data_IF_949065049120
#
_entry.id   IF_949065049120
#
_cell.length_a   1.000
_cell.length_b   1.000
_cell.length_c   1.000
_cell.angle_alpha   90.00
_cell.angle_beta   90.00
_cell.angle_gamma   90.00
#
_symmetry.space_group_name_H-M   'P 1'
#
loop_
_entity.id
_entity.type
_entity.pdbx_description
1 polymer ?
#
# COMPACT_ATOMS: atom_id res chain seq x y z
N UNK A 1 15.34 23.65 -17.08
CA UNK A 1 15.99 23.85 -15.87
C UNK A 1 15.51 22.34 -15.29
N UNK A 2 15.94 21.11 -15.09
CA UNK A 2 15.39 20.02 -14.76
C UNK A 2 14.99 20.06 -13.29
N UNK A 3 13.69 20.25 -12.83
CA UNK A 3 13.62 20.03 -11.65
C UNK A 3 14.00 18.36 -11.15
N UNK A 4 14.88 18.85 -9.97
CA UNK A 4 15.23 17.64 -9.09
C UNK A 4 14.17 17.57 -8.27
N UNK A 5 13.30 16.27 -8.61
CA UNK A 5 12.18 15.93 -7.37
C UNK A 5 13.01 15.53 -6.63
N UNK A 6 12.91 16.44 -5.34
CA UNK A 6 13.12 16.79 -3.87
C UNK A 6 13.25 15.35 -3.27
N UNK A 7 14.23 14.70 -2.75
CA UNK A 7 13.58 13.48 -2.45
C UNK A 7 12.53 13.31 -1.31
N UNK A 8 11.45 12.35 -1.90
CA UNK A 8 10.33 12.14 -0.99
C UNK A 8 10.25 11.97 0.88
N UNK A 9 10.55 13.30 1.34
CA UNK A 9 9.71 13.14 2.91
C UNK A 9 9.41 11.69 2.90
N UNK A 10 9.88 10.83 3.35
CA UNK A 10 9.61 9.61 3.47
C UNK A 10 9.11 9.30 4.99
N UNK A 11 10.15 9.50 6.14
CA UNK A 11 9.10 9.72 7.11
C UNK A 11 9.38 10.65 8.23
N UNK A 12 8.19 11.63 7.69
CA UNK A 12 8.39 13.02 7.43
C UNK A 12 7.01 12.62 8.87
N UNK A 13 6.96 13.89 9.54
CA UNK A 13 6.60 13.68 11.21
C UNK A 13 5.23 14.21 11.28
N UNK A 14 4.64 14.91 10.11
CA UNK A 14 3.37 15.72 9.56
C UNK A 14 2.41 15.17 7.92
N UNK A 15 1.43 14.58 8.56
CA UNK A 15 0.84 14.53 7.11
C UNK A 15 0.41 15.40 6.38
N UNK A 16 0.80 15.46 5.08
CA UNK A 16 0.25 16.38 3.89
C UNK A 16 0.21 15.64 2.65
N UNK A 17 -1.02 15.86 1.77
CA UNK A 17 -1.43 15.56 0.61
C UNK A 17 -0.45 15.08 -0.33
N UNK A 18 0.91 15.90 -0.47
CA UNK A 18 1.65 15.82 -1.38
C UNK A 18 3.20 15.14 -0.99
N UNK A 19 2.18 13.89 0.22
CA UNK A 19 3.12 12.60 0.67
C UNK A 19 2.30 11.50 -0.04
N UNK A 20 1.15 11.76 -0.91
CA UNK A 20 1.00 10.66 -1.45
C UNK A 20 0.41 11.25 -2.79
N UNK A 21 1.51 9.85 -4.00
CA UNK A 21 1.40 9.99 -5.54
C UNK A 21 0.14 9.47 -5.40
N UNK A 22 -1.34 10.12 -5.71
CA UNK A 22 -2.28 9.49 -6.37
C UNK A 22 -2.24 9.20 -7.80
N UNK A 23 -1.41 10.19 -8.86
CA UNK A 23 -1.41 9.83 -10.05
C UNK A 23 -0.35 9.31 -10.85
N UNK A 24 0.35 8.33 -10.11
CA UNK A 24 1.35 7.56 -10.55
C UNK A 24 1.17 6.64 -9.67
N UNK A 25 1.39 5.63 -10.67
CA UNK A 25 1.58 4.16 -9.57
C UNK A 25 2.72 3.85 -10.06
N UNK A 26 3.83 3.58 -9.35
CA UNK A 26 5.29 3.27 -9.81
C UNK A 26 4.97 2.06 -9.37
N UNK A 27 6.07 1.12 -9.97
CA UNK A 27 6.34 -0.09 -9.41
C UNK A 27 5.79 -1.14 -10.75
N UNK A 28 6.33 -2.81 -10.61
CA UNK A 28 6.35 -3.35 -11.68
C UNK A 28 5.06 -3.62 -12.10
N UNK A 29 4.49 -3.41 -13.09
CA UNK A 29 2.80 -3.99 -13.72
C UNK A 29 2.92 -5.52 -13.92
N UNK A 30 1.80 -5.94 -13.85
CA UNK A 30 1.37 -7.01 -14.56
C UNK A 30 2.14 -7.75 -15.75
N UNK A 31 2.63 -8.75 -15.37
CA UNK A 31 3.42 -9.28 -16.63
C UNK A 31 5.30 -8.71 -16.49
N UNK A 32 5.60 -7.83 -15.32
CA UNK A 32 6.95 -7.86 -15.55
C UNK A 32 7.35 -8.47 -14.06
N UNK A 33 9.02 -8.99 -14.32
CA UNK A 33 9.51 -9.61 -13.02
C UNK A 33 9.55 -8.13 -11.50
N UNK A 34 9.33 -9.02 -10.45
CA UNK A 34 9.57 -8.66 -8.99
C UNK A 34 10.66 -7.61 -9.43
N UNK A 35 10.90 -6.39 -8.17
CA UNK A 35 12.37 -5.82 -8.02
C UNK A 35 12.51 -6.34 -6.44
N UNK A 36 13.56 -7.26 -6.55
CA UNK A 36 13.92 -8.00 -5.34
C UNK A 36 14.37 -6.66 -4.29
N UNK A 37 13.85 -7.09 -3.60
CA UNK A 37 13.95 -6.28 -1.81
C UNK A 37 13.93 -7.26 -0.96
N UNK A 38 15.59 -6.49 0.17
CA UNK A 38 15.40 -7.30 1.62
C UNK A 38 14.56 -6.61 2.45
N UNK A 39 13.50 -7.46 3.44
CA UNK A 39 13.24 -6.97 4.25
C UNK A 39 13.52 -8.05 5.80
N UNK A 40 12.60 -7.38 6.80
CA UNK A 40 13.11 -7.81 8.84
C UNK A 40 11.99 -8.54 8.55
N UNK A 41 12.02 -9.73 8.83
CA UNK A 41 10.95 -10.65 9.39
C UNK A 41 10.69 -10.15 10.73
N UNK A 42 9.49 -9.68 11.05
CA UNK A 42 9.28 -9.14 12.67
C UNK A 42 9.58 -9.81 14.07
N UNK A 43 8.94 -11.61 13.50
CA UNK A 43 8.82 -12.14 14.51
C UNK A 43 10.27 -12.76 14.67
N UNK A 44 11.34 -13.43 14.15
CA UNK A 44 12.41 -13.74 13.86
C UNK A 44 13.39 -12.91 13.76
N UNK A 45 13.11 -11.66 13.17
CA UNK A 45 14.58 -11.17 13.09
C UNK A 45 15.04 -10.98 12.07
N UNK A 46 15.16 -12.09 11.20
CA UNK A 46 15.89 -12.32 9.82
C UNK A 46 15.54 -11.48 8.88
N UNK A 47 16.63 -11.74 7.63
CA UNK A 47 16.24 -10.56 6.62
C UNK A 47 15.73 -11.42 5.56
N UNK A 48 14.55 -11.52 4.83
CA UNK A 48 13.65 -12.39 3.60
C UNK A 48 13.91 -11.16 2.31
N UNK A 49 14.35 -11.49 1.59
CA UNK A 49 14.04 -11.33 0.08
C UNK A 49 12.48 -11.70 -0.33
N UNK A 50 12.07 -10.79 -1.28
CA UNK A 50 10.95 -10.72 -1.88
C UNK A 50 11.23 -12.32 -2.52
N UNK A 51 12.45 -12.41 -3.58
CA UNK A 51 12.99 -13.70 -4.49
C UNK A 51 12.57 -14.98 -3.07
N UNK A 52 13.01 -14.88 -2.03
CA UNK A 52 12.50 -16.15 -1.36
C UNK A 52 11.43 -16.50 -1.42
N UNK A 53 10.72 -16.16 -1.84
CA UNK A 53 9.46 -16.87 -2.22
C UNK A 53 8.84 -17.47 -3.20
N UNK A 54 9.43 -17.56 -4.25
CA UNK A 54 9.88 -18.25 -5.49
C UNK A 54 9.16 -19.48 -5.58
N UNK A 55 8.45 -20.01 -6.41
CA UNK A 55 7.73 -21.56 -5.89
C UNK A 55 6.45 -21.46 -5.44
N UNK A 56 6.08 -20.13 -5.17
CA UNK A 56 4.90 -20.18 -4.30
C UNK A 56 3.90 -18.71 -4.81
N UNK A 57 2.71 -18.71 -4.54
CA UNK A 57 2.07 -17.56 -4.70
C UNK A 57 2.08 -16.78 -3.57
N UNK A 58 2.26 -15.52 -3.67
CA UNK A 58 2.52 -14.52 -2.92
C UNK A 58 1.79 -12.96 -3.17
N UNK A 59 0.85 -13.36 -1.86
CA UNK A 59 0.05 -11.79 -1.81
C UNK A 59 0.51 -11.06 -0.66
N UNK A 60 1.54 -9.66 -0.98
CA UNK A 60 1.99 -7.97 -0.20
C UNK A 60 0.58 -7.45 -0.02
N UNK A 61 0.37 -7.07 0.64
CA UNK A 61 -0.14 -5.82 1.32
C UNK A 61 0.42 -5.10 2.15
N UNK A 62 0.97 -3.54 1.73
CA UNK A 62 1.94 -2.91 2.93
C UNK A 62 0.38 -1.83 3.97
N UNK A 63 1.43 -2.15 5.19
CA UNK A 63 0.93 -2.10 5.99
C UNK A 63 1.42 -0.74 6.89
N UNK A 64 1.00 0.14 7.87
CA UNK A 64 0.67 1.22 8.78
C UNK A 64 -0.09 1.06 9.78
N UNK A 65 0.46 1.57 10.70
CA UNK A 65 -0.23 1.29 12.24
C UNK A 65 -0.80 2.18 12.46
N UNK A 66 -0.93 3.41 11.61
CA UNK A 66 -1.93 4.52 11.65
C UNK A 66 -2.30 5.03 10.30
N UNK A 67 -2.47 3.98 9.65
CA UNK A 67 -3.48 3.48 8.28
C UNK A 67 -4.47 2.72 8.45
N UNK A 68 -5.80 3.66 8.08
CA UNK A 68 -7.46 3.03 8.31
C UNK A 68 -7.47 2.31 7.55
N UNK A 69 -7.13 2.72 6.25
CA UNK A 69 -7.36 1.30 4.75
C UNK A 69 -6.99 0.25 5.08
N UNK A 70 -5.39 0.11 5.58
CA UNK A 70 -4.77 -1.31 5.93
C UNK A 70 -5.56 -1.78 6.85
N UNK A 71 -5.44 -1.25 8.32
CA UNK A 71 -6.14 -2.13 9.41
C UNK A 71 -7.69 -2.14 9.55
N UNK A 72 -8.63 -2.23 8.26
CA UNK A 72 -9.72 -2.36 8.02
C UNK A 72 -9.64 -3.47 7.03
N UNK A 73 -8.78 -3.80 6.59
CA UNK A 73 -8.39 -5.40 5.51
C UNK A 73 -8.36 -5.85 6.50
N UNK A 74 -7.45 -6.05 7.34
CA UNK A 74 -7.30 -7.08 8.55
C UNK A 74 -8.12 -8.33 9.04
N UNK A 75 -9.40 -7.68 9.11
CA UNK A 75 -10.56 -8.65 9.38
C UNK A 75 -11.25 -9.56 7.54
N UNK A 76 -11.55 -8.83 6.68
CA UNK A 76 -11.83 -9.19 5.67
C UNK A 76 -10.60 -10.62 4.94
N UNK A 77 -9.36 -10.29 5.78
CA UNK A 77 -8.26 -10.94 4.51
C UNK A 77 -8.58 -12.32 5.18
N UNK A 78 -8.66 -12.03 6.63
CA UNK A 78 -9.33 -14.12 7.06
C UNK A 78 -10.00 -14.90 6.75
N UNK A 79 -11.03 -14.92 5.66
CA UNK A 79 -11.72 -15.31 4.64
C UNK A 79 -10.66 -15.88 3.63
N UNK A 80 -10.33 -14.77 3.22
CA UNK A 80 -9.43 -14.83 1.88
C UNK A 80 -7.93 -15.99 1.97
N UNK A 81 -7.62 -15.73 3.01
CA UNK A 81 -6.28 -16.72 3.57
C UNK A 81 -6.90 -18.38 3.40
N UNK A 82 -7.88 -17.66 4.33
CA UNK A 82 -8.31 -19.40 4.29
C UNK A 82 -9.13 -19.77 2.94
N UNK A 83 -9.21 -19.21 2.15
CA UNK A 83 -9.90 -20.28 0.65
C UNK A 83 -8.82 -20.64 -0.04
N UNK A 84 -7.54 -19.50 0.16
CA UNK A 84 -6.11 -19.93 -0.96
C UNK A 84 -5.30 -20.17 -0.09
N UNK A 85 -5.40 -21.22 0.94
CA UNK A 85 -3.88 -21.98 1.33
C UNK A 85 -2.70 -22.31 0.90
N UNK A 86 -2.55 -22.50 -0.30
CA UNK A 86 -1.42 -22.77 -1.03
C UNK A 86 -0.65 -21.12 -1.70
N UNK A 87 -1.60 -19.92 -1.69
CA UNK A 87 -0.74 -18.84 -1.25
C UNK A 87 -0.23 -18.57 -0.14
N UNK A 88 0.93 -17.61 0.17
CA UNK A 88 1.61 -17.02 0.65
C UNK A 88 0.79 -15.64 1.12
N UNK A 89 0.64 -15.47 2.22
CA UNK A 89 0.21 -14.28 2.39
C UNK A 89 0.57 -13.46 3.33
N UNK A 90 1.55 -11.98 2.97
CA UNK A 90 3.08 -11.19 3.75
C UNK A 90 1.89 -10.05 4.01
N UNK A 91 2.41 -9.07 4.85
CA UNK A 91 1.99 -7.57 5.09
C UNK A 91 3.46 -7.01 5.05
N UNK A 92 3.75 -5.99 4.13
CA UNK A 92 5.36 -4.92 4.67
C UNK A 92 4.91 -3.78 5.27
N UNK A 93 5.18 -3.70 6.56
CA UNK A 93 5.59 -2.74 7.32
C UNK A 93 6.07 -1.46 7.00
N UNK A 94 5.52 -0.49 6.64
CA UNK A 94 6.28 0.74 5.81
C UNK A 94 6.22 1.53 6.96
N UNK A 95 6.65 2.86 6.34
CA UNK A 95 6.56 4.50 7.00
C UNK A 95 4.62 4.58 7.51
N UNK A 96 4.75 5.58 8.27
CA UNK A 96 3.04 5.68 9.23
C UNK A 96 2.65 6.33 7.81
N UNK A 97 1.48 6.23 7.83
CA UNK A 97 0.35 6.78 6.92
C UNK A 97 0.33 8.07 7.80
N UNK A 98 -0.14 8.09 8.62
CA UNK A 98 -0.65 9.35 9.51
C UNK A 98 0.28 9.58 10.96
N UNK A 99 1.28 9.22 10.82
CA UNK A 99 2.31 9.64 11.82
C UNK A 99 1.96 10.96 12.73
N UNK A 100 2.29 11.41 14.21
CA UNK A 100 1.92 12.35 14.75
C UNK A 100 2.72 12.04 16.35
N UNK A 101 2.13 13.10 17.62
CA UNK A 101 2.67 12.86 18.12
C UNK A 101 3.06 11.91 19.33
N UNK A 102 2.11 10.73 19.06
CA UNK A 102 2.10 9.08 19.84
C UNK A 102 2.88 8.38 19.27
N UNK A 103 2.93 8.35 17.81
CA UNK A 103 3.48 7.28 17.01
C UNK A 103 3.78 8.06 15.79
N UNK A 104 5.24 8.51 15.64
CA UNK A 104 5.96 9.43 15.00
C UNK A 104 6.38 8.57 13.43
N UNK A 105 6.54 9.79 12.67
CA UNK A 105 7.71 8.92 11.67
C UNK A 105 9.04 8.22 12.04
N UNK A 106 9.95 7.47 11.61
CA UNK A 106 10.32 6.38 11.90
C UNK A 106 12.05 6.77 11.56
N UNK A 107 13.09 7.19 12.82
CA UNK A 107 14.24 7.69 12.75
C UNK A 107 15.16 6.55 13.07
N UNK A 108 14.56 5.44 13.34
CA UNK A 108 15.80 4.17 13.88
C UNK A 108 14.43 3.12 13.08
N UNK A 109 14.89 2.26 13.11
CA UNK A 109 14.91 0.62 12.68
C UNK A 109 14.48 -0.03 14.14
N UNK A 110 15.25 0.37 15.34
CA UNK A 110 14.28 0.26 16.60
C UNK A 110 12.58 0.43 16.46
N UNK A 111 12.25 1.69 16.06
CA UNK A 111 11.67 2.56 16.39
C UNK A 111 10.01 2.18 15.09
N UNK A 112 10.65 1.60 14.36
CA UNK A 112 10.31 1.29 13.49
C UNK A 112 9.53 -0.36 13.15
N UNK A 113 10.47 -0.86 13.81
CA UNK A 113 9.91 -2.39 14.82
C UNK A 113 9.01 -2.86 15.98
N UNK A 114 9.57 -1.29 16.89
CA UNK A 114 8.49 -1.30 17.89
C UNK A 114 7.27 -0.60 17.01
N UNK A 115 6.74 0.10 16.57
CA UNK A 115 5.49 0.48 15.65
C UNK A 115 4.78 -0.54 15.05
N UNK A 116 5.92 -1.56 14.29
CA UNK A 116 5.17 -2.68 13.42
C UNK A 116 4.49 -3.78 14.46
N UNK A 117 5.25 -4.07 15.87
CA UNK A 117 4.60 -4.75 17.13
C UNK A 117 3.23 -4.58 17.17
N UNK A 118 3.24 -3.57 16.78
CA UNK A 118 1.69 -3.03 17.42
C UNK A 118 0.80 -3.52 16.68
N UNK A 119 0.81 -3.84 15.32
CA UNK A 119 -0.14 -4.35 14.38
C UNK A 119 -0.97 -4.76 14.89
N UNK A 120 -0.54 -5.96 16.04
CA UNK A 120 -1.28 -7.83 15.85
C UNK A 120 -1.62 -7.38 17.01
N UNK A 121 -1.25 -6.91 18.13
CA UNK A 121 -1.94 -6.84 19.29
C UNK A 121 -2.86 -5.57 19.63
N UNK A 122 -3.47 -5.10 18.80
CA UNK A 122 -4.27 -3.60 18.59
C UNK A 122 -5.24 -3.82 17.73
N UNK A 123 -4.89 -4.37 16.61
CA UNK A 123 -5.77 -4.59 15.44
C UNK A 123 -5.67 -5.91 14.70
N UNK A 124 -5.77 -6.83 15.64
CA UNK A 124 -5.70 -8.31 15.33
C UNK A 124 -4.88 -9.07 13.82
N UNK A 125 -3.90 -8.19 13.63
CA UNK A 125 -2.90 -8.91 12.19
C UNK A 125 -2.34 -9.92 12.51
N UNK A 126 -2.56 -11.11 11.55
CA UNK A 126 -2.70 -11.95 12.08
C UNK A 126 -1.72 -12.85 10.92
N UNK A 127 -1.55 -12.34 9.91
CA UNK A 127 -0.60 -12.56 8.45
C UNK A 127 0.87 -12.08 9.02
N UNK A 128 1.89 -12.92 8.47
CA UNK A 128 2.96 -12.57 8.59
C UNK A 128 3.26 -10.94 7.98
N UNK A 129 4.42 -10.51 9.34
CA UNK A 129 4.78 -9.09 9.54
C UNK A 129 6.12 -9.08 8.46
N UNK A 130 6.68 -8.56 7.60
CA UNK A 130 7.68 -8.24 7.26
C UNK A 130 8.02 -6.81 7.50
N UNK A 131 9.37 -6.04 7.79
CA UNK A 131 9.45 -4.87 8.14
C UNK A 131 10.16 -4.12 6.82
N UNK A 132 9.81 -3.29 5.82
CA UNK A 132 10.41 -2.80 4.89
C UNK A 132 11.91 -1.91 6.08
N UNK A 133 13.08 -1.36 5.06
CA UNK A 133 14.37 -0.93 5.47
C UNK A 133 13.84 1.02 6.20
N UNK A 134 14.65 1.18 6.95
CA UNK A 134 14.29 2.92 7.43
C UNK A 134 13.97 3.74 5.91
N UNK A 135 14.72 3.70 5.09
CA UNK A 135 14.31 4.49 3.55
C UNK A 135 13.16 3.96 2.83
N UNK A 136 12.89 3.25 2.80
CA UNK A 136 11.36 2.51 2.57
C UNK A 136 12.03 2.29 0.96
N UNK A 137 12.86 1.35 1.00
CA UNK A 137 13.23 0.92 -0.42
C UNK A 137 11.94 0.13 -1.06
N UNK A 138 11.79 -1.14 -0.54
CA UNK A 138 10.49 -1.68 -0.43
C UNK A 138 9.27 -0.83 -1.15
N UNK A 139 8.93 -0.01 -0.10
CA UNK A 139 7.93 0.96 -0.44
C UNK A 139 7.78 1.58 -1.61
N UNK A 140 9.21 2.40 -1.95
CA UNK A 140 9.87 3.59 -3.17
C UNK A 140 9.03 2.84 -4.10
N UNK A 141 9.94 1.19 -4.30
CA UNK A 141 9.73 0.78 -5.54
C UNK A 141 8.68 0.10 -6.14
N UNK A 142 7.78 -0.22 -4.99
CA UNK A 142 6.39 -1.09 -5.42
C UNK A 142 5.15 0.45 -5.43
N UNK A 143 5.44 1.61 -5.06
CA UNK A 143 4.02 2.85 -5.47
C UNK A 143 4.42 3.52 -4.27
N UNK A 144 4.95 3.66 -2.91
CA UNK A 144 4.53 4.28 -2.43
C UNK A 144 3.24 4.96 -1.44
N UNK A 145 2.60 3.91 -1.88
CA UNK A 145 1.11 4.61 -1.11
C UNK A 145 1.05 3.47 0.40
N UNK A 146 0.58 3.50 1.13
CA UNK A 146 0.14 3.25 2.53
C UNK A 146 -0.74 1.69 2.81
N UNK A 147 -1.07 1.72 1.89
CA UNK A 147 -1.73 0.27 1.85
C UNK A 147 -2.02 -0.23 0.03
N UNK A 148 -1.05 -0.91 -0.51
CA UNK A 148 -0.29 -0.81 -2.19
C UNK A 148 -0.74 -2.63 -1.66
N UNK A 149 -1.64 -3.33 -3.14
CA UNK A 149 -1.18 -4.96 -3.36
C UNK A 149 -0.89 -4.92 -4.53
N UNK A 150 0.10 -6.33 -4.13
CA UNK A 150 0.52 -7.00 -5.35
C UNK A 150 0.76 -8.55 -4.82
N UNK A 151 0.09 -9.59 -6.22
CA UNK A 151 -0.05 -10.46 -6.22
C UNK A 151 1.07 -10.55 -7.32
N UNK A 152 2.06 -12.06 -6.78
CA UNK A 152 3.24 -12.32 -7.16
C UNK A 152 3.41 -13.77 -7.74
N UNK A 153 3.42 -14.58 -8.75
CA UNK A 153 3.27 -15.82 -9.13
C UNK A 153 4.58 -16.50 -8.73
N UNK A 154 4.61 -17.83 -8.54
CA UNK A 154 5.71 -18.97 -8.36
C UNK A 154 6.98 -18.40 -9.32
N UNK A 155 6.98 -17.99 -10.13
CA UNK A 155 7.99 -17.79 -11.24
C UNK A 155 8.79 -16.29 -11.16
N UNK A 156 7.77 -15.38 -9.98
CA UNK A 156 8.78 -14.15 -10.17
C UNK A 156 7.93 -13.11 -11.00
N UNK A 157 6.67 -13.38 -11.17
CA UNK A 157 6.11 -12.47 -11.70
C UNK A 157 5.37 -11.65 -11.46
N UNK A 158 4.78 -10.32 -11.57
CA UNK A 158 3.47 -9.62 -11.24
C UNK A 158 2.49 -10.33 -11.55
N UNK A 159 1.16 -10.65 -11.01
CA UNK A 159 0.26 -11.15 -11.55
C UNK A 159 -0.78 -9.97 -11.53
N UNK A 160 -0.92 -9.55 -10.57
CA UNK A 160 -1.82 -8.19 -10.16
C UNK A 160 -0.89 -7.26 -9.84
N UNK A 161 -1.62 -6.20 -9.50
CA UNK A 161 -1.33 -5.16 -8.71
C UNK A 161 -2.19 -4.10 -8.47
N UNK A 162 -2.71 -3.51 -7.43
CA UNK A 162 -3.48 -1.95 -7.03
C UNK A 162 -3.01 -1.09 -6.39
N UNK A 163 -3.34 -0.21 -6.38
CA UNK A 163 -3.05 1.36 -5.68
C UNK A 163 -3.52 1.28 -4.12
N UNK A 164 -4.77 0.51 -4.28
CA UNK A 164 -5.35 0.13 -2.56
C UNK A 164 -5.52 -1.20 -2.54
N UNK A 165 -5.50 -1.52 -1.65
CA UNK A 165 -5.58 -3.17 -1.26
C UNK A 165 -7.06 -3.30 -1.14
N UNK A 166 -7.77 -3.99 -1.82
CA UNK A 166 -9.07 -4.09 -2.01
C UNK A 166 -9.43 -5.84 -1.77
N UNK A 167 -10.14 -6.56 -1.05
CA UNK A 167 -10.49 -7.96 -0.22
C UNK A 167 -11.07 -8.52 -1.47
N UNK A 168 -11.87 -7.74 -2.23
CA UNK A 168 -12.49 -8.14 -3.42
C UNK A 168 -11.81 -8.58 -4.22
N UNK A 169 -10.95 -7.67 -4.89
CA UNK A 169 -10.11 -7.68 -5.69
C UNK A 169 -8.67 -8.60 -5.87
N UNK A 170 -8.70 -8.53 -4.64
CA UNK A 170 -7.27 -9.71 -4.25
C UNK A 170 -8.06 -10.80 -4.53
N UNK A 171 -9.18 -11.33 -4.30
CA UNK A 171 -9.96 -12.54 -4.08
C UNK A 171 -10.27 -13.19 -5.40
N UNK A 172 -10.62 -11.48 -6.20
CA UNK A 172 -10.81 -12.24 -7.79
C UNK A 172 -9.50 -12.39 -8.69
N UNK A 173 -8.45 -11.73 -8.61
CA UNK A 173 -7.59 -12.10 -8.80
C UNK A 173 -6.83 -13.51 -8.75
N UNK A 174 -6.94 -13.77 -7.45
CA UNK A 174 -6.46 -15.19 -7.19
C UNK A 174 -7.44 -16.28 -7.90
N UNK A 175 -8.45 -16.32 -8.19
CA UNK A 175 -9.43 -17.01 -8.66
C UNK A 175 -8.82 -17.17 -10.15
N UNK A 176 -8.90 -16.04 -10.85
CA UNK A 176 -8.31 -15.83 -12.40
C UNK A 176 -6.47 -16.19 -12.44
N UNK A 177 -6.21 -17.45 -11.92
CA UNK A 177 -4.33 -17.19 -12.43
C UNK A 177 -3.85 -17.19 -13.63
N UNK A 178 -5.18 -18.23 -14.26
CA UNK A 178 -4.15 -17.86 -15.95
C UNK A 178 -4.19 -16.78 -16.36
N UNK A 179 -5.29 -16.07 -16.26
CA UNK A 179 -4.98 -14.12 -17.30
C UNK A 179 -4.08 -13.09 -16.11
N UNK A 180 -3.53 -12.58 -16.63
CA UNK A 180 -2.81 -11.28 -16.10
C UNK A 180 -4.06 -10.18 -15.98
N UNK A 181 -4.30 -9.86 -14.42
CA UNK A 181 -5.12 -9.30 -13.87
C UNK A 181 -4.62 -7.72 -14.07
N UNK A 182 -5.14 -6.81 -14.93
CA UNK A 182 -4.58 -5.64 -15.47
C UNK A 182 -5.52 -4.03 -14.73
N UNK A 183 -6.37 -4.66 -14.15
CA UNK A 183 -6.97 -3.33 -13.56
C UNK A 183 -7.01 -2.86 -12.03
N UNK A 184 -5.69 -2.00 -12.01
CA UNK A 184 -5.06 -1.80 -11.22
C UNK A 184 -5.53 -0.55 -10.33
N UNK A 185 -6.76 -0.11 -10.57
CA UNK A 185 -7.42 0.81 -9.47
C UNK A 185 -8.46 0.46 -8.96
N UNK A 186 -8.24 0.84 -7.38
CA UNK A 186 -9.51 0.37 -6.67
C UNK A 186 -10.13 1.64 -6.05
N UNK A 187 -11.26 1.91 -6.98
CA UNK A 187 -12.00 3.17 -6.80
C UNK A 187 -12.50 3.51 -5.65
N UNK A 188 -13.09 4.08 -5.40
CA UNK A 188 -13.44 4.95 -3.93
C UNK A 188 -14.67 4.13 -3.56
N UNK A 189 -15.84 3.60 -4.46
CA UNK A 189 -16.78 2.68 -4.24
C UNK A 189 -16.32 1.87 -3.86
N UNK A 190 -15.63 0.64 -4.48
CA UNK A 190 -14.84 -0.11 -4.04
C UNK A 190 -14.16 -0.26 -2.74
N UNK A 191 -13.91 0.75 -2.12
CA UNK A 191 -12.73 1.01 -1.05
C UNK A 191 -13.48 1.08 0.31
N UNK A 192 -14.61 1.77 0.05
CA UNK A 192 -15.94 1.90 1.22
C UNK A 192 -15.47 2.53 2.45
N UNK A 193 -14.20 3.71 2.31
CA UNK A 193 -13.53 4.28 3.22
C UNK A 193 -14.45 5.03 4.34
N UNK A 194 -15.79 5.18 3.82
CA UNK A 194 -16.43 5.66 4.98
C UNK A 194 -17.70 4.69 5.44
N UNK A 195 -17.74 3.67 5.07
CA UNK A 195 -18.56 2.68 5.72
C UNK A 195 -17.94 2.14 7.68
N UNK A 196 -16.38 2.72 7.97
CA UNK A 196 -16.12 2.15 9.04
C UNK A 196 -15.58 3.47 10.10
N UNK A 197 -15.95 4.93 9.99
CA UNK A 197 -15.80 6.02 10.91
C UNK A 197 -15.01 5.67 11.98
N UNK A 198 -15.57 4.99 12.91
CA UNK A 198 -14.97 4.75 14.55
C UNK A 198 -13.57 3.89 13.96
N UNK A 199 -13.52 3.17 13.23
CA UNK A 199 -12.36 2.63 13.21
C UNK A 199 -11.57 3.12 12.70
N UNK A 200 -11.76 4.19 11.89
CA UNK A 200 -10.90 5.32 10.63
C UNK A 200 -10.23 6.45 12.14
N UNK A 201 -11.40 6.80 13.07
CA UNK A 201 -10.97 7.84 14.01
C UNK A 201 -9.77 6.75 15.05
N UNK A 202 -10.27 5.52 15.78
CA UNK A 202 -9.37 4.84 16.31
C UNK A 202 -7.90 4.28 15.95
N UNK A 203 -7.78 4.30 14.52
CA UNK A 203 -6.44 3.84 14.03
C UNK A 203 -5.59 5.40 13.92
N UNK A 204 -6.56 6.02 13.30
CA UNK A 204 -5.92 7.87 13.33
C UNK A 204 -5.49 8.30 15.00
N UNK A 205 -5.91 8.15 15.78
CA UNK A 205 -5.35 8.29 17.14
C UNK A 205 -4.45 7.31 17.85
N UNK A 206 -4.24 6.26 16.89
CA UNK A 206 -2.77 5.73 17.32
C UNK A 206 -1.43 6.41 16.89
N UNK A 207 -1.39 7.57 15.92
CA UNK A 207 -1.22 8.27 15.60
C UNK A 207 -1.18 9.66 16.80
N UNK A 208 -2.01 10.02 17.19
CA UNK A 208 -2.20 10.66 18.30
C UNK A 208 -3.32 12.32 17.46
N UNK A 209 -3.22 12.96 18.29
CA UNK A 209 -4.43 14.46 18.20
C UNK A 209 -3.47 15.31 16.67
N UNK A 210 -2.57 15.32 16.26
CA UNK A 210 -1.84 15.85 15.12
C UNK A 210 -2.35 15.44 14.24
N UNK A 211 -1.92 13.80 14.17
CA UNK A 211 -2.72 12.71 13.04
C UNK A 211 -4.14 12.68 12.66
N UNK A 212 -5.17 12.72 13.64
CA UNK A 212 -6.04 13.44 13.62
C UNK A 212 -6.60 14.71 12.89
N UNK A 213 -5.91 15.82 13.51
CA UNK A 213 -6.24 16.87 13.11
C UNK A 213 -5.45 17.24 11.35
N UNK A 214 -4.33 16.39 11.23
CA UNK A 214 -3.92 16.47 9.82
C UNK A 214 -4.73 15.55 8.69
N UNK A 215 -5.26 14.49 9.15
CA UNK A 215 -6.25 13.83 8.33
C UNK A 215 -7.47 14.76 7.80
N UNK A 216 -8.19 15.10 9.08
CA UNK A 216 -9.54 16.29 8.75
C UNK A 216 -8.99 17.18 8.02
N UNK A 217 -7.90 18.33 8.03
CA UNK A 217 -7.90 19.33 7.61
C UNK A 217 -7.24 19.07 6.44
N UNK A 218 -6.83 17.68 5.52
CA UNK A 218 -6.62 16.92 4.80
C UNK A 218 -7.96 16.53 4.09
N UNK A 219 -8.43 16.13 4.42
CA UNK A 219 -9.89 15.63 3.55
C UNK A 219 -10.35 16.21 2.62
N UNK A 220 -11.02 17.18 2.24
CA UNK A 220 -10.83 17.78 1.26
C UNK A 220 -10.51 17.82 0.26
N UNK A 221 -8.90 17.90 0.00
CA UNK A 221 -8.42 18.02 -0.80
C UNK A 221 -7.79 16.42 -1.21
N UNK A 222 -7.63 15.63 -0.20
CA UNK A 222 -7.69 14.14 -0.18
C UNK A 222 -9.24 13.28 -1.22
N UNK A 223 -9.92 13.64 -1.01
CA UNK A 223 -11.46 13.57 -1.90
C UNK A 223 -11.36 14.19 -3.07
N UNK A 224 -10.97 15.71 -3.36
CA UNK A 224 -10.67 16.15 -4.80
C UNK A 224 -9.32 15.19 -5.60
N UNK A 225 -8.69 14.96 -4.71
CA UNK A 225 -7.69 13.86 -5.15
C UNK A 225 -8.05 12.66 -5.82
N UNK A 226 -8.36 11.98 -5.14
CA UNK A 226 -8.92 10.39 -5.49
C UNK A 226 -10.33 10.26 -6.36
N UNK A 227 -10.66 11.45 -6.46
CA UNK A 227 -11.95 11.67 -7.45
C UNK A 227 -11.87 12.00 -8.86
N UNK A 228 -10.48 13.11 -8.88
CA UNK A 228 -9.81 13.35 -10.31
C UNK A 228 -8.86 11.73 -10.87
N UNK A 229 -8.23 11.01 -10.03
CA UNK A 229 -7.50 9.50 -10.01
C UNK A 229 -8.89 8.56 -10.78
N UNK A 230 -9.93 8.79 -10.03
CA UNK A 230 -10.94 7.65 -10.76
C UNK A 230 -11.70 8.06 -11.71
N UNK A 231 -11.56 9.56 -12.11
CA UNK A 231 -12.14 9.57 -13.17
C UNK A 231 -11.07 9.80 -14.59
N UNK A 232 -9.62 10.55 -14.43
CA UNK A 232 -8.85 9.59 -14.94
C UNK A 232 -8.23 8.04 -15.35
N UNK A 233 -8.59 7.29 -14.40
CA UNK A 233 -8.80 6.03 -14.27
C UNK A 233 -9.99 5.05 -15.51
N UNK A 234 -10.81 5.61 -15.15
CA UNK A 234 -12.23 5.30 -16.05
C UNK A 234 -11.84 5.87 -17.46
N UNK A 235 -11.27 7.07 -17.64
CA UNK A 235 -11.16 7.15 -18.90
C UNK A 235 -9.87 6.80 -19.29
N UNK A 236 -9.06 6.15 -19.05
CA UNK A 236 -7.81 6.18 -19.82
C UNK A 236 -7.30 4.69 -19.32
N UNK A 237 -7.66 3.84 -18.80
CA UNK A 237 -7.50 2.49 -18.22
C UNK A 237 -6.32 2.29 -17.44
N UNK A 238 -5.90 3.42 -17.43
CA UNK A 238 -4.14 3.32 -16.84
C UNK A 238 -3.78 4.78 -15.83
N UNK A 239 -2.67 4.48 -15.08
CA UNK A 239 -2.47 5.56 -13.88
C UNK A 239 -1.37 6.32 -15.17
N UNK A 240 -0.87 7.82 -14.88
CA UNK A 240 0.05 8.41 -15.44
C UNK A 240 1.34 7.61 -14.86
N UNK A 241 2.05 7.87 -16.39
CA UNK A 241 3.69 7.26 -15.80
C UNK A 241 4.52 8.20 -15.61
N UNK A 242 4.10 9.67 -15.88
CA UNK A 242 5.21 11.02 -15.66
C UNK A 242 4.04 12.16 -14.53
N UNK A 243 4.48 12.86 -13.79
CA UNK A 243 3.97 14.01 -12.92
C UNK A 243 3.08 14.62 -13.44
N UNK A 244 3.58 15.12 -14.97
CA UNK A 244 3.38 15.88 -15.72
C UNK A 244 2.37 15.39 -17.05
N UNK A 245 2.19 14.75 -17.26
CA UNK A 245 1.41 13.49 -18.58
C UNK A 245 -0.28 14.39 -18.65
N UNK A 246 0.04 15.17 -19.38
CA UNK A 246 -1.37 15.55 -20.36
C UNK A 246 -1.86 14.53 -20.79
N UNK A 247 -3.11 14.49 -21.16
CA UNK A 247 -3.92 13.42 -21.89
C UNK A 247 -4.08 13.50 -23.02
N UNK A 248 -2.75 12.33 -23.75
CA UNK A 248 -2.70 12.10 -25.25
C UNK A 248 -3.86 12.12 -25.82
N UNK A 249 -4.58 12.77 -26.72
CA UNK A 249 -5.93 12.46 -27.49
C UNK A 249 -6.15 11.65 -28.73
N UNK A 250 -4.38 11.65 -28.97
CA UNK A 250 -4.00 11.25 -30.07
C UNK A 250 -3.37 9.92 -30.30
N UNK A 251 -4.48 9.11 -29.82
CA UNK A 251 -3.43 7.27 -29.75
C UNK A 251 -5.11 6.33 -29.83
N UNK A 252 -5.58 6.96 -30.77
CA UNK A 252 -6.97 6.21 -30.98
C UNK A 252 -6.95 5.87 -32.57
N UNK A 253 -6.16 5.39 -33.09
CA UNK A 253 -6.78 5.49 -35.21
C UNK A 253 -5.51 3.76 -35.24
#
# INVERSE_FOLDING_TARGET
MANEEQPMDYNYNRTRVKHFNFDLFLGPPAGKPIIDNTLTDLETGELVKVSDFAGKWLVIETASSTCSMYTKNISPMKEIVAEFPDVEFVVVYVREAHPGERLGGHKSMEEKIKAANLVAPRYGEFRRVLVDDLEGSFHRNYGGMPNILYVIRPDGTIHYRSNWAAPTMIRESLLDRENLHTVENADSATLRASRQKFHMIRTMWTGGILALYDFFKNAPQTVIKHKKVDDYYKKHGRFKNQPNEEPNIQAET
#
